data_IF_588558406070
#
_entry.id   IF_588558406070
#
_cell.length_a   1.000
_cell.length_b   1.000
_cell.length_c   1.000
_cell.angle_alpha   90.00
_cell.angle_beta   90.00
_cell.angle_gamma   90.00
#
_symmetry.space_group_name_H-M   'P 1'
#
loop_
_entity.id
_entity.type
_entity.pdbx_description
1 polymer ?
#
# COMPACT_ATOMS: atom_id res chain seq x y z
N UNK A 1 3.06 -39.36 -8.25
CA UNK A 1 1.73 -39.29 -7.57
C UNK A 1 2.06 -38.27 -6.16
N UNK A 2 1.63 -37.38 -5.95
CA UNK A 2 2.11 -36.99 -4.28
C UNK A 2 1.98 -35.44 -4.21
N UNK A 3 0.89 -34.55 -4.69
CA UNK A 3 0.97 -33.16 -4.26
C UNK A 3 1.61 -32.13 -3.10
N UNK A 4 2.56 -31.40 -3.60
CA UNK A 4 3.02 -30.38 -2.90
C UNK A 4 2.56 -28.84 -3.57
N UNK A 5 1.34 -28.28 -2.97
CA UNK A 5 0.75 -26.97 -3.24
C UNK A 5 0.90 -26.47 -1.61
N UNK A 6 1.56 -24.91 -1.97
CA UNK A 6 1.91 -24.72 -0.28
C UNK A 6 0.65 -24.24 0.35
N UNK A 7 0.80 -24.78 1.64
CA UNK A 7 0.05 -23.94 2.57
C UNK A 7 -0.23 -22.26 2.63
N UNK A 8 -1.20 -21.75 2.67
CA UNK A 8 -0.82 -20.07 2.75
C UNK A 8 -0.02 -19.81 3.95
N UNK A 9 1.19 -19.18 3.98
CA UNK A 9 1.41 -18.55 4.80
C UNK A 9 0.67 -17.25 5.26
N UNK A 10 -0.21 -17.16 6.06
CA UNK A 10 -0.40 -15.59 6.45
C UNK A 10 0.50 -14.34 7.28
N UNK A 11 0.94 -13.63 6.29
CA UNK A 11 1.18 -12.66 6.49
C UNK A 11 0.18 -12.18 7.39
N UNK A 12 0.84 -11.80 8.58
CA UNK A 12 -0.58 -11.07 10.00
C UNK A 12 0.21 -10.33 10.66
N UNK A 13 0.81 -9.51 10.32
CA UNK A 13 0.76 -8.04 11.16
C UNK A 13 -0.83 -7.55 10.98
N UNK A 14 -1.70 -7.91 12.24
CA UNK A 14 -2.51 -7.31 12.41
C UNK A 14 -3.73 -6.34 11.50
N UNK A 15 -4.37 -6.96 10.29
CA UNK A 15 -5.37 -6.65 9.93
C UNK A 15 -6.76 -7.19 11.15
N UNK A 16 -7.06 -6.09 12.29
CA UNK A 16 -8.21 -5.72 13.22
C UNK A 16 -7.73 -6.65 14.37
N UNK A 17 -8.00 -6.39 15.51
CA UNK A 17 -7.91 -7.75 17.04
C UNK A 17 -8.16 -8.61 16.26
N UNK A 18 -7.88 -9.89 16.64
CA UNK A 18 -8.50 -11.05 16.52
C UNK A 18 -9.13 -11.81 17.17
N UNK A 19 -10.07 -11.25 18.18
CA UNK A 19 -10.89 -11.50 19.32
C UNK A 19 -12.50 -12.12 18.88
N UNK A 20 -12.74 -11.82 17.74
CA UNK A 20 -14.18 -12.36 17.17
C UNK A 20 -14.39 -13.55 15.96
N UNK A 21 -13.66 -14.33 16.56
CA UNK A 21 -14.45 -16.08 15.83
C UNK A 21 -15.41 -16.61 16.53
N UNK A 22 -16.45 -15.74 16.83
CA UNK A 22 -17.71 -16.68 16.88
C UNK A 22 -18.71 -15.57 16.27
N UNK A 23 -19.38 -16.33 14.48
CA UNK A 23 -20.37 -15.39 13.96
C UNK A 23 -20.43 -14.33 13.15
N UNK A 24 -18.97 -13.93 12.32
CA UNK A 24 -19.05 -13.21 11.77
C UNK A 24 -20.38 -12.90 10.25
N UNK A 25 -20.97 -12.44 9.58
CA UNK A 25 -22.13 -12.11 9.06
C UNK A 25 -21.54 -12.84 7.37
N UNK A 26 -21.93 -13.62 6.71
CA UNK A 26 -21.46 -14.32 5.38
C UNK A 26 -22.33 -13.35 4.66
N UNK A 27 -21.27 -13.20 3.70
CA UNK A 27 -21.68 -12.14 2.92
C UNK A 27 -21.46 -13.25 1.33
N UNK A 28 -22.30 -13.29 0.71
CA UNK A 28 -21.89 -13.79 -0.63
C UNK A 28 -22.04 -13.06 -1.98
N UNK A 29 -21.11 -13.11 -2.69
CA UNK A 29 -20.34 -12.43 -4.01
C UNK A 29 -20.50 -13.29 -5.03
N UNK A 30 -21.62 -13.01 -6.15
CA UNK A 30 -21.30 -13.85 -6.97
C UNK A 30 -20.78 -13.36 -8.34
N UNK A 31 -20.14 -13.39 -9.19
CA UNK A 31 -19.65 -13.07 -10.46
C UNK A 31 -18.41 -13.81 -10.75
N UNK A 32 -17.78 -13.47 -12.36
CA UNK A 32 -16.34 -13.40 -12.89
C UNK A 32 -15.30 -13.46 -12.31
N UNK A 33 -14.47 -14.38 -11.82
CA UNK A 33 -13.09 -14.46 -11.06
C UNK A 33 -11.99 -13.15 -12.37
N UNK A 34 -12.39 -12.98 -13.22
CA UNK A 34 -11.51 -12.38 -14.22
C UNK A 34 -12.08 -10.90 -14.44
N UNK A 35 -13.51 -10.74 -13.41
CA UNK A 35 -13.68 -9.50 -13.87
C UNK A 35 -13.39 -8.53 -12.30
N UNK A 36 -13.23 -7.09 -13.31
CA UNK A 36 -12.15 -5.75 -12.41
C UNK A 36 -13.00 -5.41 -11.47
N UNK A 37 -14.49 -5.96 -11.27
CA UNK A 37 -15.32 -5.20 -11.13
C UNK A 37 -15.38 -6.12 -9.98
N UNK A 38 -15.60 -7.55 -10.00
CA UNK A 38 -15.53 -8.31 -8.79
C UNK A 38 -14.71 -8.29 -8.03
N UNK A 39 -13.35 -8.55 -8.46
CA UNK A 39 -12.39 -8.28 -7.82
C UNK A 39 -12.31 -7.09 -6.80
N UNK A 40 -12.59 -5.53 -7.40
CA UNK A 40 -12.38 -4.60 -6.65
C UNK A 40 -13.59 -5.05 -5.30
N UNK A 41 -14.51 -5.33 -5.39
CA UNK A 41 -15.40 -5.84 -4.82
C UNK A 41 -15.25 -6.93 -3.62
N UNK A 42 -14.43 -7.92 -3.92
CA UNK A 42 -13.59 -8.49 -3.32
C UNK A 42 -12.74 -8.07 -2.28
N UNK A 43 -11.95 -7.20 -2.61
CA UNK A 43 -10.78 -6.32 -2.27
C UNK A 43 -12.09 -5.21 -1.07
N UNK A 44 -12.39 -4.42 -1.52
CA UNK A 44 -13.41 -4.14 -0.56
C UNK A 44 -13.90 -4.63 1.07
N UNK A 45 -14.18 -5.94 0.96
CA UNK A 45 -14.88 -6.58 1.36
C UNK A 45 -14.26 -7.34 2.43
N UNK A 46 -12.58 -7.60 2.04
CA UNK A 46 -11.33 -7.75 3.17
C UNK A 46 -11.51 -6.62 4.05
N UNK A 47 -11.65 -5.37 4.33
CA UNK A 47 -11.75 -4.46 5.05
C UNK A 47 -13.12 -4.81 6.18
N UNK A 48 -13.86 -5.13 5.75
CA UNK A 48 -15.09 -5.77 6.51
C UNK A 48 -15.04 -6.93 7.62
N UNK A 49 -15.71 -6.97 9.07
CA UNK A 49 -15.88 -7.88 9.73
C UNK A 49 -16.83 -8.72 9.05
N UNK A 50 -16.42 -9.36 7.73
CA UNK A 50 -17.58 -10.49 6.77
C UNK A 50 -16.78 -11.54 6.97
N UNK A 51 -17.33 -12.88 6.75
CA UNK A 51 -16.98 -13.98 5.93
C UNK A 51 -17.68 -14.08 4.41
N UNK A 52 -16.51 -13.23 3.87
CA UNK A 52 -17.11 -13.58 2.19
C UNK A 52 -17.21 -14.90 1.68
N UNK A 53 -17.86 -15.33 1.17
CA UNK A 53 -18.52 -16.34 0.62
C UNK A 53 -18.50 -15.94 -1.13
N UNK A 54 -17.11 -16.05 -1.94
CA UNK A 54 -17.28 -16.14 -3.02
C UNK A 54 -17.61 -17.21 -3.92
N UNK A 55 -18.54 -16.86 -4.68
CA UNK A 55 -19.13 -17.84 -6.10
C UNK A 55 -19.00 -17.77 -7.05
N UNK A 56 -17.63 -18.26 -8.01
CA UNK A 56 -17.44 -17.51 -9.23
C UNK A 56 -18.68 -18.13 -10.16
N UNK A 57 -19.08 -17.29 -11.20
CA UNK A 57 -20.01 -17.10 -11.85
C UNK A 57 -20.23 -16.20 -13.50
N UNK A 58 -19.70 -16.97 -14.56
CA UNK A 58 -19.72 -16.08 -16.09
C UNK A 58 -20.89 -15.31 -16.38
N UNK A 59 -22.01 -16.11 -15.76
CA UNK A 59 -23.37 -15.17 -15.65
C UNK A 59 -24.16 -15.44 -14.26
N UNK A 60 -24.07 -14.76 -13.19
CA UNK A 60 -24.68 -14.74 -12.34
C UNK A 60 -26.30 -15.17 -12.66
N UNK A 61 -26.75 -16.03 -11.74
CA UNK A 61 -27.68 -16.60 -11.30
C UNK A 61 -29.24 -16.04 -11.70
N UNK A 62 -28.69 -14.32 -11.36
CA UNK A 62 -29.36 -13.33 -11.09
C UNK A 62 -29.75 -12.93 -12.51
N UNK A 63 -29.62 -13.18 -13.80
CA UNK A 63 -29.39 -12.61 -15.19
C UNK A 63 -28.60 -11.28 -15.53
N UNK A 64 -28.05 -10.40 -14.68
CA UNK A 64 -27.17 -9.40 -14.39
C UNK A 64 -25.77 -9.41 -15.25
N UNK A 65 -24.93 -8.83 -16.01
CA UNK A 65 -23.71 -8.81 -16.37
C UNK A 65 -22.66 -8.42 -15.01
N UNK A 66 -23.44 -7.75 -14.20
CA UNK A 66 -22.52 -7.45 -13.02
C UNK A 66 -22.69 -8.12 -11.91
N UNK A 67 -21.45 -8.07 -11.07
CA UNK A 67 -21.68 -9.11 -9.99
C UNK A 67 -22.41 -8.63 -8.53
N UNK A 68 -23.07 -9.86 -8.21
CA UNK A 68 -24.18 -9.59 -7.15
C UNK A 68 -23.70 -9.70 -5.87
N UNK A 69 -23.70 -9.08 -5.00
CA UNK A 69 -23.69 -9.06 -3.37
C UNK A 69 -24.89 -9.91 -2.94
N UNK A 70 -24.86 -10.70 -2.22
CA UNK A 70 -26.53 -11.19 -1.04
C UNK A 70 -25.64 -11.25 0.42
N UNK A 71 -26.67 -10.61 0.92
CA UNK A 71 -26.65 -10.54 2.67
C UNK A 71 -27.57 -10.69 3.13
N UNK A 72 -28.22 -12.01 3.63
CA UNK A 72 -29.50 -12.27 4.22
C UNK A 72 -30.53 -12.77 3.47
N UNK A 73 -31.81 -11.83 2.86
CA UNK A 73 -32.88 -11.75 2.09
C UNK A 73 -31.90 -10.66 1.16
N UNK A 74 -31.42 -9.98 1.62
CA UNK A 74 -30.92 -8.47 0.54
C UNK A 74 -30.06 -9.29 -0.52
N UNK A 75 -30.23 -8.69 -1.97
CA UNK A 75 -29.65 -8.70 -3.18
C UNK A 75 -29.08 -7.71 -3.69
N UNK A 76 -28.00 -6.92 -4.44
CA UNK A 76 -27.94 -5.86 -5.01
C UNK A 76 -26.76 -6.26 -6.29
N UNK A 77 -26.77 -5.46 -7.37
CA UNK A 77 -26.20 -5.31 -8.22
C UNK A 77 -26.22 -3.97 -9.00
N UNK A 78 -24.99 -4.44 -9.78
CA UNK A 78 -24.81 -2.80 -10.78
C UNK A 78 -23.09 -1.97 -10.24
N UNK A 79 -23.50 -0.74 -10.56
CA UNK A 79 -22.12 -0.06 -10.39
C UNK A 79 -21.62 -0.12 -9.48
N UNK A 80 -19.93 -0.10 -9.35
CA UNK A 80 -19.06 -0.16 -8.62
C UNK A 80 -19.96 1.02 -6.90
N UNK A 81 -20.05 2.02 -7.44
CA UNK A 81 -20.82 2.66 -6.29
C UNK A 81 -21.92 2.38 -5.55
N UNK A 82 -22.43 1.73 -6.57
CA UNK A 82 -24.22 1.00 -5.70
C UNK A 82 -23.37 0.00 -4.88
N UNK A 83 -22.91 -1.18 -5.08
CA UNK A 83 -22.35 -1.67 -4.74
C UNK A 83 -21.61 -1.34 -3.04
N UNK A 84 -20.58 -0.61 -3.18
CA UNK A 84 -19.27 -0.08 -1.94
C UNK A 84 -20.52 0.86 -1.01
N UNK A 85 -21.59 1.40 -1.84
CA UNK A 85 -22.37 2.21 -0.80
C UNK A 85 -23.38 1.32 -0.17
N UNK A 86 -23.84 0.10 -0.94
CA UNK A 86 -24.62 -1.06 0.27
C UNK A 86 -24.00 -1.61 1.00
N UNK A 87 -22.16 -1.76 0.58
CA UNK A 87 -21.58 -2.01 1.32
C UNK A 87 -21.46 -1.72 2.95
N UNK A 88 -21.41 -0.47 2.70
CA UNK A 88 -20.95 0.93 3.51
C UNK A 88 -22.36 1.07 4.47
N UNK A 89 -23.54 0.60 4.01
CA UNK A 89 -24.68 0.78 4.66
C UNK A 89 -24.69 -0.36 5.14
N UNK A 90 -24.65 -1.44 5.13
CA UNK A 90 -24.66 -2.51 6.20
C UNK A 90 -23.65 -3.32 7.02
N UNK A 91 -22.40 -2.43 6.43
CA UNK A 91 -20.99 -2.37 7.51
C UNK A 91 -20.23 -1.36 7.44
N UNK A 92 -20.65 -0.51 8.28
CA UNK A 92 -20.12 0.82 8.09
C UNK A 92 -18.64 1.19 8.42
N UNK A 93 -18.14 0.47 9.23
CA UNK A 93 -16.67 0.56 10.01
C UNK A 93 -16.38 -0.76 8.92
N UNK A 94 -14.76 -0.49 9.06
CA UNK A 94 -14.34 1.33 8.59
C UNK A 94 -14.44 1.97 7.23
N UNK A 95 -15.06 2.54 6.64
CA UNK A 95 -15.76 3.67 6.03
C UNK A 95 -14.80 3.04 4.20
N UNK A 96 -15.75 3.03 3.43
CA UNK A 96 -14.76 2.33 2.21
C UNK A 96 -15.30 3.71 1.54
N UNK A 97 -16.13 4.50 1.54
CA UNK A 97 -16.85 5.82 0.19
C UNK A 97 -15.83 6.99 1.76
N UNK A 98 -16.38 8.20 0.77
CA UNK A 98 -16.38 9.54 2.19
C UNK A 98 -17.49 10.12 1.43
N UNK A 99 -18.42 10.65 2.14
CA UNK A 99 -19.21 11.78 2.18
C UNK A 99 -18.81 13.12 1.55
N UNK A 100 -17.25 13.21 1.45
CA UNK A 100 -16.76 14.16 0.29
C UNK A 100 -15.81 13.76 -0.62
N UNK A 101 -15.27 14.02 -1.64
CA UNK A 101 -14.10 13.36 -2.40
C UNK A 101 -12.98 14.65 -1.91
N UNK A 102 -12.11 14.09 -1.47
CA UNK A 102 -10.67 14.76 -0.71
C UNK A 102 -9.94 15.28 -1.84
N UNK A 103 -10.27 14.91 -3.19
CA UNK A 103 -9.65 15.34 -4.70
C UNK A 103 -10.31 15.38 -5.66
N UNK A 104 -10.96 16.16 -5.73
CA UNK A 104 -11.71 16.68 -7.36
C UNK A 104 -11.61 16.00 -8.11
N UNK A 105 -12.56 16.08 -9.03
CA UNK A 105 -12.16 15.77 -10.57
C UNK A 105 -11.27 16.24 -11.45
N UNK A 106 -11.15 17.25 -10.39
CA UNK A 106 -10.17 18.14 -11.88
C UNK A 106 -8.82 17.88 -11.13
N UNK A 107 -8.24 16.98 -10.15
CA UNK A 107 -7.02 16.58 -9.36
C UNK A 107 -6.35 15.78 -10.83
N UNK A 108 -5.26 16.34 -11.19
CA UNK A 108 -4.23 15.00 -12.29
C UNK A 108 -4.08 13.65 -11.63
N UNK A 109 -4.17 12.60 -12.36
CA UNK A 109 -4.46 11.33 -11.98
C UNK A 109 -2.73 10.69 -11.59
N UNK A 110 -1.85 11.23 -12.04
CA UNK A 110 -0.39 11.24 -11.58
C UNK A 110 -0.05 12.12 -9.98
N UNK A 111 -0.89 12.97 -9.66
CA UNK A 111 -0.99 13.99 -8.43
C UNK A 111 -1.83 12.95 -7.35
N UNK A 112 -2.82 12.18 -7.70
CA UNK A 112 -3.37 11.38 -6.82
C UNK A 112 -3.20 10.31 -6.95
N UNK A 113 -2.26 9.88 -7.69
CA UNK A 113 -1.36 8.54 -7.46
C UNK A 113 -0.21 8.84 -6.57
N UNK A 114 0.50 9.78 -6.55
CA UNK A 114 1.50 10.06 -6.07
C UNK A 114 1.77 10.57 -4.19
N UNK A 115 0.22 11.31 -3.85
CA UNK A 115 0.03 11.64 -2.55
C UNK A 115 -0.74 10.44 -2.02
N UNK A 116 -1.02 9.08 -2.69
CA UNK A 116 -1.58 7.52 -2.38
C UNK A 116 -0.12 7.04 -1.81
N UNK A 117 1.20 6.70 -2.71
CA UNK A 117 2.35 6.15 -2.33
C UNK A 117 2.73 7.06 -0.98
N UNK A 118 2.79 8.53 -1.25
CA UNK A 118 3.77 9.02 -0.14
C UNK A 118 2.75 8.81 1.46
N UNK A 119 1.62 8.43 1.38
CA UNK A 119 1.16 8.50 2.49
C UNK A 119 1.40 6.54 2.93
N UNK A 120 1.40 5.54 1.89
CA UNK A 120 1.84 4.26 1.96
C UNK A 120 3.21 4.20 2.59
N UNK A 121 4.23 5.03 2.15
CA UNK A 121 5.20 5.43 2.69
C UNK A 121 5.73 5.75 4.18
N UNK A 122 5.03 6.59 4.08
CA UNK A 122 4.83 7.66 5.36
C UNK A 122 4.66 6.73 6.60
N UNK A 123 3.20 6.10 6.32
CA UNK A 123 2.61 5.19 7.26
C UNK A 123 3.86 3.73 8.09
N UNK A 124 4.50 3.20 6.82
CA UNK A 124 5.81 2.13 7.14
C UNK A 124 6.61 2.98 7.85
N UNK A 125 7.43 4.07 7.89
CA UNK A 125 8.38 4.70 8.10
C UNK A 125 7.94 4.74 9.41
N UNK A 126 6.98 5.28 9.90
CA UNK A 126 6.01 5.55 11.12
C UNK A 126 5.86 3.99 12.18
N UNK A 127 5.83 3.32 10.86
CA UNK A 127 5.84 1.64 11.56
C UNK A 127 6.98 1.23 12.26
N UNK A 128 8.19 1.92 11.54
CA UNK A 128 9.43 1.07 11.20
C UNK A 128 10.09 1.25 12.68
N UNK A 129 9.74 3.15 12.78
CA UNK A 129 10.03 3.80 14.08
C UNK A 129 9.77 3.19 15.22
N UNK A 130 8.36 3.24 15.08
CA UNK A 130 7.39 2.70 16.60
C UNK A 130 8.42 1.35 16.92
N UNK A 131 8.66 0.60 15.80
CA UNK A 131 9.17 -1.03 16.19
C UNK A 131 10.62 -0.84 16.73
N UNK A 132 11.43 -0.14 15.92
CA UNK A 132 12.83 0.59 16.05
C UNK A 132 13.05 0.93 18.00
N UNK A 133 12.35 1.80 18.27
CA UNK A 133 11.81 2.32 19.37
C UNK A 133 11.48 1.14 20.75
N UNK A 134 10.84 0.36 20.02
CA UNK A 134 9.84 -0.51 20.98
C UNK A 134 11.74 -1.93 21.31
N UNK A 135 12.11 -2.01 20.04
CA UNK A 135 13.43 -2.69 20.05
C UNK A 135 14.54 -2.18 21.10
N UNK A 136 14.79 -0.76 20.83
CA UNK A 136 15.22 -0.10 21.93
C UNK A 136 15.11 0.03 23.35
N UNK A 137 13.96 0.20 23.41
CA UNK A 137 13.53 0.22 25.02
C UNK A 137 13.37 -1.07 25.65
N UNK A 138 13.57 -2.22 24.67
CA UNK A 138 13.51 -3.95 25.81
C UNK A 138 15.26 -4.15 25.57
N UNK A 139 15.83 -3.76 25.08
CA UNK A 139 17.41 -4.08 24.56
C UNK A 139 17.41 -5.48 24.32
N UNK A 140 16.31 -6.30 23.86
CA UNK A 140 16.80 -7.73 23.63
C UNK A 140 16.69 -8.39 25.01
N UNK A 141 16.17 -8.22 26.03
CA UNK A 141 16.22 -8.21 27.00
C UNK A 141 15.16 -9.40 27.96
N UNK A 142 13.86 -9.00 27.15
CA UNK A 142 12.46 -8.98 27.53
C UNK A 142 11.96 -9.70 25.85
N UNK A 143 11.31 -10.86 26.37
CA UNK A 143 10.67 -11.31 25.04
C UNK A 143 9.51 -10.29 24.54
N UNK A 144 9.62 -10.40 23.20
CA UNK A 144 8.63 -9.21 22.60
C UNK A 144 7.18 -9.94 22.35
N UNK A 145 6.41 -9.41 21.54
CA UNK A 145 5.47 -10.82 20.87
C UNK A 145 5.85 -11.98 20.48
N UNK A 146 5.16 -13.01 21.22
CA UNK A 146 5.64 -14.02 20.69
C UNK A 146 5.91 -14.82 19.42
N UNK A 147 4.49 -14.25 18.64
CA UNK A 147 4.50 -13.85 16.61
C UNK A 147 6.05 -13.67 16.94
N UNK A 148 6.85 -12.83 16.76
CA UNK A 148 8.03 -12.36 16.65
C UNK A 148 9.06 -13.06 16.87
N UNK A 149 9.16 -14.30 17.33
CA UNK A 149 9.73 -15.54 18.13
C UNK A 149 11.45 -15.17 19.02
N UNK A 150 12.49 -15.32 18.14
CA UNK A 150 13.28 -14.77 19.25
C UNK A 150 14.29 -13.62 18.96
N UNK A 151 14.74 -12.93 19.85
CA UNK A 151 15.33 -11.15 19.24
C UNK A 151 15.83 -11.13 18.11
N UNK A 152 16.67 -12.32 17.75
CA UNK A 152 17.38 -11.99 16.36
C UNK A 152 16.26 -12.54 15.10
N UNK A 153 15.46 -13.22 15.29
CA UNK A 153 14.18 -13.73 14.64
C UNK A 153 13.46 -12.41 14.44
N UNK A 154 13.42 -11.36 15.44
CA UNK A 154 12.32 -10.45 15.30
C UNK A 154 13.51 -9.29 14.72
N UNK A 155 14.77 -8.85 14.79
CA UNK A 155 15.41 -8.19 13.78
C UNK A 155 15.46 -8.29 12.51
N UNK A 156 15.40 -9.59 12.39
CA UNK A 156 15.26 -10.42 10.73
C UNK A 156 14.25 -10.27 9.97
N UNK A 157 13.21 -10.13 11.29
CA UNK A 157 11.64 -9.51 10.55
C UNK A 157 11.80 -8.19 9.91
N UNK A 158 12.32 -7.20 11.01
CA UNK A 158 12.46 -5.98 11.20
C UNK A 158 13.40 -5.60 9.55
N UNK A 159 14.68 -6.36 9.99
CA UNK A 159 15.46 -5.95 8.36
C UNK A 159 14.90 -6.36 7.08
N UNK A 160 13.55 -7.83 6.87
CA UNK A 160 12.88 -7.67 5.79
C UNK A 160 11.92 -6.25 5.56
N UNK A 161 11.39 -5.76 6.33
CA UNK A 161 10.50 -4.65 6.31
C UNK A 161 10.86 -3.49 5.98
N UNK A 162 11.71 -3.29 6.81
CA UNK A 162 12.55 -2.45 6.00
C UNK A 162 13.35 -2.53 4.25
N UNK A 163 14.01 -3.52 4.18
CA UNK A 163 14.22 -3.86 2.48
C UNK A 163 12.68 -3.43 1.45
N UNK A 164 11.91 -3.95 1.98
CA UNK A 164 10.64 -3.83 1.14
C UNK A 164 10.42 -2.30 1.48
N UNK A 165 10.50 -1.59 2.09
CA UNK A 165 10.08 -0.46 2.19
C UNK A 165 11.13 0.49 1.60
N UNK A 166 12.08 0.17 1.74
CA UNK A 166 13.61 0.63 0.96
C UNK A 166 12.95 0.47 -1.08
N UNK A 167 12.45 -0.36 -0.94
CA UNK A 167 12.48 -1.05 -2.96
C UNK A 167 11.46 0.12 -3.11
N UNK A 168 10.08 -0.57 -2.56
CA UNK A 168 9.08 0.86 -2.67
C UNK A 168 9.78 2.19 -3.13
N UNK A 169 10.15 2.99 -1.88
CA UNK A 169 10.92 4.65 -1.77
C UNK A 169 11.78 4.40 -3.02
N UNK A 170 12.87 3.15 -3.24
CA UNK A 170 13.51 3.76 -4.62
C UNK A 170 12.61 3.45 -6.04
N UNK A 171 11.43 2.55 -6.39
CA UNK A 171 10.98 2.58 -7.21
C UNK A 171 10.55 3.96 -7.51
N UNK A 172 9.13 4.33 -6.16
CA UNK A 172 9.13 5.45 -6.42
C UNK A 172 9.48 6.82 -6.59
N UNK A 173 11.01 6.98 -6.17
CA UNK A 173 11.52 8.28 -6.00
C UNK A 173 11.87 8.22 -7.64
N UNK A 174 12.52 6.79 -8.31
CA UNK A 174 12.48 6.79 -9.88
C UNK A 174 11.59 7.12 -11.24
N UNK A 175 10.18 6.55 -10.24
CA UNK A 175 9.11 6.81 -11.09
C UNK A 175 9.10 8.38 -11.26
N UNK A 176 8.89 9.09 -10.14
CA UNK A 176 9.43 10.38 -9.98
C UNK A 176 10.39 10.89 -11.39
N UNK A 177 11.43 10.96 -11.18
CA UNK A 177 12.83 11.29 -11.94
C UNK A 177 12.60 10.90 -13.19
N UNK A 178 11.87 10.05 -13.69
CA UNK A 178 11.57 9.37 -15.21
C UNK A 178 10.76 9.58 -15.68
N UNK A 179 9.44 10.30 -14.99
CA UNK A 179 7.93 10.25 -15.27
C UNK A 179 7.36 11.66 -15.09
N UNK A 180 7.50 12.35 -13.79
CA UNK A 180 6.87 13.26 -13.20
C UNK A 180 7.55 14.42 -13.73
N UNK A 181 8.41 14.37 -13.39
CA UNK A 181 10.04 15.64 -13.37
C UNK A 181 10.37 15.76 -14.62
N UNK A 182 10.68 14.98 -15.59
CA UNK A 182 10.58 15.49 -16.95
C UNK A 182 9.33 16.29 -17.19
N UNK A 183 7.82 16.17 -16.86
CA UNK A 183 6.92 16.65 -17.31
C UNK A 183 7.46 17.75 -16.87
N UNK A 184 7.28 17.99 -15.39
CA UNK A 184 7.60 19.31 -14.99
C UNK A 184 8.75 20.32 -15.18
N UNK A 185 9.76 19.62 -15.96
CA UNK A 185 10.63 20.48 -16.63
C UNK A 185 10.54 21.17 -17.93
N UNK A 186 9.61 19.96 -18.69
CA UNK A 186 9.52 20.99 -19.84
C UNK A 186 8.21 21.99 -19.70
N UNK A 187 7.75 22.48 -18.48
CA UNK A 187 6.85 23.12 -18.25
C UNK A 187 7.14 24.59 -17.83
N UNK A 188 8.12 23.96 -17.64
CA UNK A 188 8.96 25.41 -16.61
C UNK A 188 10.47 24.80 -16.01
N UNK A 189 12.03 24.96 -16.18
CA UNK A 189 12.98 24.35 -16.03
C UNK A 189 13.21 24.60 -14.89
N UNK A 190 13.89 23.90 -13.75
CA UNK A 190 14.35 24.06 -12.76
C UNK A 190 13.08 23.34 -11.55
N UNK A 191 11.41 23.12 -11.77
CA UNK A 191 10.82 22.77 -10.78
C UNK A 191 11.27 21.99 -10.11
N UNK A 192 11.61 20.95 -10.88
CA UNK A 192 11.99 19.69 -9.89
C UNK A 192 13.55 19.71 -9.37
N UNK A 193 13.90 20.29 -9.54
CA UNK A 193 15.77 20.57 -8.99
C UNK A 193 15.62 19.99 -7.49
N UNK A 194 14.73 20.75 -7.06
CA UNK A 194 15.32 20.62 -5.28
C UNK A 194 14.62 18.96 -4.98
N UNK A 195 13.42 18.74 -5.47
CA UNK A 195 13.36 17.08 -5.14
C UNK A 195 14.43 16.45 -5.37
N UNK A 196 14.84 16.68 -6.64
CA UNK A 196 15.82 15.66 -7.33
C UNK A 196 17.44 15.40 -6.03
N UNK A 197 17.43 16.62 -5.31
CA UNK A 197 18.71 16.83 -4.75
C UNK A 197 18.57 16.67 -3.09
N UNK A 198 17.23 16.26 -3.07
CA UNK A 198 16.79 15.58 -1.89
C UNK A 198 16.75 14.20 -1.77
N UNK A 199 16.21 13.57 -2.76
CA UNK A 199 16.64 12.10 -3.28
C UNK A 199 18.19 11.85 -3.54
N UNK A 200 18.75 12.52 -3.68
CA UNK A 200 20.52 12.18 -3.47
C UNK A 200 20.97 11.91 -1.94
N UNK A 201 20.24 13.20 -1.37
CA UNK A 201 20.85 13.29 0.31
C UNK A 201 20.23 12.05 1.32
N UNK A 202 19.33 11.96 0.67
CA UNK A 202 18.47 10.80 1.36
C UNK A 202 19.06 9.33 0.98
N UNK A 203 19.61 9.03 0.20
CA UNK A 203 20.24 7.63 -0.31
C UNK A 203 21.05 7.26 0.23
N UNK A 204 21.97 7.84 0.89
CA UNK A 204 23.07 7.55 2.37
C UNK A 204 22.80 7.28 3.40
N UNK A 205 21.28 7.90 3.91
CA UNK A 205 20.55 7.72 5.03
C UNK A 205 20.20 6.17 4.98
N UNK A 206 19.01 5.60 3.90
CA UNK A 206 18.82 4.66 3.40
C UNK A 206 19.60 3.79 3.60
N UNK A 207 20.90 3.55 2.55
CA UNK A 207 21.56 2.55 2.98
C UNK A 207 22.47 2.66 4.02
N UNK A 208 22.82 3.60 5.24
CA UNK A 208 23.19 3.79 6.79
C UNK A 208 22.10 2.45 7.55
N UNK A 209 20.91 2.87 7.65
CA UNK A 209 20.24 2.17 8.49
C UNK A 209 20.37 0.57 7.70
N UNK A 210 20.10 0.07 6.36
CA UNK A 210 20.56 -0.92 6.11
C UNK A 210 21.57 -1.71 6.37
N UNK A 211 22.74 -0.74 6.67
CA UNK A 211 24.19 -2.04 7.24
C UNK A 211 23.71 -1.85 9.07
N UNK A 212 23.53 -0.76 9.55
CA UNK A 212 23.18 -0.78 11.26
C UNK A 212 22.43 -1.78 11.05
N UNK A 213 21.02 -2.30 10.58
CA UNK A 213 20.22 -3.18 10.63
C UNK A 213 21.29 -5.11 10.45
N UNK A 214 22.22 -4.97 9.67
CA UNK A 214 22.83 -5.75 9.32
C UNK A 214 23.77 -6.24 10.63
N UNK A 215 24.33 -5.23 11.10
CA UNK A 215 25.12 -5.36 12.03
C UNK A 215 24.58 -5.67 13.32
N UNK A 216 23.75 -5.54 13.78
CA UNK A 216 22.85 -5.55 14.90
C UNK A 216 22.21 -6.81 14.64
N UNK A 217 22.07 -7.51 13.14
CA UNK A 217 21.26 -9.27 13.27
C UNK A 217 22.68 -9.95 13.83
N UNK A 218 23.98 -9.33 13.75
CA UNK A 218 25.34 -10.46 14.50
C UNK A 218 25.55 -9.88 15.76
N UNK A 219 24.89 -9.22 16.79
CA UNK A 219 25.62 -8.84 17.83
C UNK A 219 24.52 -9.69 18.92
N UNK A 220 25.41 -9.96 20.24
CA UNK A 220 24.78 -10.72 20.80
C UNK A 220 23.50 -9.71 21.76
N UNK A 221 22.38 -10.19 21.61
CA UNK A 221 20.99 -9.69 22.31
C UNK A 221 21.55 -9.41 23.94
N UNK A 222 21.00 -8.83 24.14
CA UNK A 222 21.27 -8.06 25.75
C UNK A 222 22.92 -7.09 26.55
N UNK A 223 23.45 -7.07 25.26
CA UNK A 223 24.89 -6.71 25.54
C UNK A 223 24.56 -4.84 25.42
N UNK A 224 25.55 -4.48 25.83
CA UNK A 224 25.35 -2.85 26.21
C UNK A 224 25.39 -2.48 24.65
N UNK A 225 26.67 -3.09 23.55
CA UNK A 225 26.71 -2.96 22.30
C UNK A 225 25.54 -2.81 21.50
N UNK A 226 24.58 -4.07 21.86
CA UNK A 226 23.45 -4.44 20.87
C UNK A 226 22.05 -3.33 21.49
N UNK A 227 22.20 -3.43 22.98
CA UNK A 227 21.49 -1.84 23.19
C UNK A 227 21.76 -0.24 22.71
N UNK A 228 22.57 0.01 22.24
CA UNK A 228 23.46 1.03 21.85
C UNK A 228 23.20 1.73 20.25
N UNK A 229 23.11 -0.06 19.82
CA UNK A 229 23.27 -0.43 18.05
C UNK A 229 21.68 0.16 17.42
N UNK A 230 20.93 -0.65 18.79
CA UNK A 230 19.23 -0.36 18.17
C UNK A 230 18.89 1.39 19.04
N UNK A 231 19.51 1.77 19.74
CA UNK A 231 19.24 3.13 19.72
C UNK A 231 19.38 3.96 18.89
N UNK A 232 21.11 3.61 18.20
CA UNK A 232 21.09 4.64 16.72
C UNK A 232 20.38 4.34 16.07
N UNK A 233 19.80 3.13 15.62
CA UNK A 233 19.00 2.81 14.55
C UNK A 233 17.87 3.53 14.57
N UNK A 234 17.06 3.30 16.10
CA UNK A 234 16.24 4.39 16.11
C UNK A 234 16.03 5.69 15.69
N UNK A 235 17.06 6.25 16.04
CA UNK A 235 17.45 7.63 15.69
C UNK A 235 17.64 8.22 14.56
N UNK A 236 18.34 7.33 13.85
CA UNK A 236 18.43 7.43 12.20
C UNK A 236 17.66 7.04 11.62
N UNK A 237 16.15 6.20 11.50
CA UNK A 237 14.82 6.05 11.55
C UNK A 237 14.35 7.32 11.37
N UNK A 238 14.31 8.36 13.06
CA UNK A 238 13.59 9.17 13.00
C UNK A 238 13.68 10.31 12.24
N UNK A 239 14.96 10.33 11.88
CA UNK A 239 16.03 11.30 11.20
C UNK A 239 15.38 11.47 9.40
N UNK A 240 15.13 9.97 9.07
CA UNK A 240 14.70 9.16 8.12
C UNK A 240 13.17 9.86 7.81
N UNK A 241 12.37 9.49 8.87
CA UNK A 241 11.22 9.70 9.18
C UNK A 241 11.00 11.41 8.35
N UNK A 242 11.91 12.63 9.61
CA UNK A 242 11.32 14.03 9.46
C UNK A 242 11.95 14.34 7.94
N UNK A 243 12.77 13.58 7.48
CA UNK A 243 13.22 13.68 5.71
C UNK A 243 12.03 13.61 4.71
N UNK A 244 11.26 12.23 4.97
CA UNK A 244 10.21 11.85 4.06
C UNK A 244 9.10 12.66 4.12
N UNK A 245 8.55 13.53 5.76
CA UNK A 245 7.46 13.67 5.89
C UNK A 245 7.60 15.52 4.86
N UNK A 246 9.49 15.71 5.22
CA UNK A 246 10.01 17.45 5.20
C UNK A 246 9.51 17.24 3.39
N UNK A 247 10.14 16.69 2.64
CA UNK A 247 9.63 16.18 1.18
C UNK A 247 8.46 15.81 0.97
N UNK A 248 7.67 15.09 1.39
CA UNK A 248 6.56 14.96 0.63
C UNK A 248 5.34 15.51 1.03
N UNK A 249 5.70 16.44 2.04
CA UNK A 249 5.06 17.52 2.17
C UNK A 249 5.66 19.10 1.22
N UNK A 250 6.51 18.99 0.77
CA UNK A 250 7.49 20.02 -0.06
C UNK A 250 6.63 19.94 -1.47
N UNK A 251 6.45 18.31 -1.89
CA UNK A 251 6.04 18.15 -3.30
C UNK A 251 4.21 18.49 -3.50
N UNK A 252 3.82 17.96 -2.19
CA UNK A 252 2.50 17.70 -2.25
C UNK A 252 1.74 19.56 -2.29
N UNK A 253 2.76 20.23 -1.45
CA UNK A 253 2.26 21.86 -1.57
C UNK A 253 2.56 22.49 -2.17
N UNK A 254 4.21 22.42 -2.54
CA UNK A 254 4.97 23.31 -4.15
C UNK A 254 4.81 22.86 -5.16
N UNK A 255 5.34 21.41 -5.27
CA UNK A 255 5.62 20.59 -7.02
C UNK A 255 3.88 20.05 -7.50
N UNK A 256 3.61 18.99 -6.87
CA UNK A 256 2.65 18.23 -7.53
C UNK A 256 1.59 18.93 -7.95
N UNK A 257 1.02 20.17 -7.59
CA UNK A 257 -0.14 21.14 -7.67
C UNK A 257 0.18 22.13 -9.02
N UNK A 258 1.55 22.18 -9.41
CA UNK A 258 1.99 22.76 -10.65
C UNK A 258 1.39 21.47 -12.01
N UNK A 259 1.29 20.43 -11.44
CA UNK A 259 1.06 19.32 -12.32
C UNK A 259 -0.54 19.69 -13.26
N UNK A 260 -1.19 20.45 -12.58
CA UNK A 260 -2.64 20.68 -12.94
C UNK A 260 -2.12 22.14 -14.21
N UNK A 261 -1.14 23.22 -14.44
CA UNK A 261 -0.53 23.94 -14.92
C UNK A 261 0.03 23.48 -16.52
N UNK A 262 0.14 21.94 -16.08
CA UNK A 262 0.56 21.20 -17.62
C UNK A 262 -0.55 20.94 -18.65
N UNK A 263 -1.75 21.42 -18.41
CA UNK A 263 -2.81 20.89 -19.27
C UNK A 263 -2.90 20.06 -19.83
N UNK A 264 -2.67 18.88 -19.14
CA UNK A 264 -2.54 17.51 -19.79
C UNK A 264 -4.46 17.05 -20.23
N UNK A 265 -4.24 16.72 -21.46
CA UNK A 265 -5.75 16.03 -21.97
C UNK A 265 -5.87 14.41 -20.82
N UNK A 266 -7.00 14.01 -21.03
CA UNK A 266 -7.44 13.15 -20.10
C UNK A 266 -6.97 11.98 -20.64
N UNK A 267 -6.71 11.22 -21.96
CA UNK A 267 -5.71 10.38 -22.72
C UNK A 267 -4.74 10.53 -22.44
N UNK A 268 -3.69 11.82 -21.83
CA UNK A 268 -2.37 12.23 -21.79
C UNK A 268 -2.29 12.18 -20.28
N UNK A 269 -3.04 11.87 -19.47
CA UNK A 269 -3.05 11.87 -17.81
C UNK A 269 -3.19 10.21 -17.38
N UNK A 270 -3.98 9.58 -18.20
CA UNK A 270 -4.17 7.93 -18.47
C UNK A 270 -2.90 7.62 -18.64
N UNK A 271 -2.02 7.83 -20.04
CA UNK A 271 -0.62 7.30 -20.50
C UNK A 271 0.29 7.48 -18.93
N UNK A 272 0.36 8.54 -18.74
CA UNK A 272 1.61 9.37 -18.05
C UNK A 272 1.13 8.35 -16.36
N UNK A 273 0.13 7.80 -16.21
CA UNK A 273 -0.01 6.88 -15.07
C UNK A 273 -0.29 6.07 -15.28
N UNK A 274 -0.31 5.33 -16.59
CA UNK A 274 0.12 4.08 -16.63
C UNK A 274 2.06 4.41 -17.09
N UNK A 275 2.36 5.11 -17.50
CA UNK A 275 4.22 5.08 -17.09
C UNK A 275 4.12 5.26 -16.07
N UNK A 276 3.80 5.87 -15.12
CA UNK A 276 3.59 6.01 -13.61
C UNK A 276 4.11 4.47 -12.67
N UNK A 277 2.90 3.63 -13.32
CA UNK A 277 2.89 2.00 -12.73
C UNK A 277 3.73 1.31 -13.52
N UNK A 278 4.30 1.30 -14.90
CA UNK A 278 5.51 0.78 -15.50
C UNK A 278 6.42 0.74 -14.53
N UNK A 279 6.63 2.15 -14.45
CA UNK A 279 8.22 2.13 -13.40
C UNK A 279 8.48 1.76 -12.37
N UNK A 280 7.23 1.54 -11.45
CA UNK A 280 6.98 1.05 -10.09
C UNK A 280 6.43 -0.72 -10.67
N UNK A 281 6.91 -1.66 -11.49
CA UNK A 281 6.51 -2.76 -11.61
C UNK A 281 6.63 -3.70 -11.05
N UNK A 282 8.11 -3.28 -10.58
CA UNK A 282 8.91 -4.13 -9.50
C UNK A 282 7.91 -4.37 -8.23
N UNK A 283 7.82 -3.03 -8.04
CA UNK A 283 6.93 -3.33 -6.23
C UNK A 283 5.35 -3.32 -6.36
N UNK A 284 5.09 -3.09 -7.82
CA UNK A 284 3.54 -3.56 -8.16
C UNK A 284 3.25 -4.82 -8.32
N UNK A 285 4.48 -5.60 -8.55
CA UNK A 285 4.37 -7.04 -8.89
C UNK A 285 4.05 -8.20 -7.54
N UNK A 286 4.92 -7.93 -6.63
CA UNK A 286 5.05 -8.71 -5.49
C UNK A 286 5.15 -8.22 -3.91
N UNK A 287 5.39 -6.89 -4.08
CA UNK A 287 5.14 -5.67 -3.06
C UNK A 287 3.70 -5.07 -3.36
N UNK A 288 2.90 -5.32 -3.58
CA UNK A 288 1.32 -4.75 -3.80
C UNK A 288 0.86 -4.91 -2.49
N UNK A 289 0.45 -5.78 -2.15
CA UNK A 289 -0.38 -6.05 -0.58
C UNK A 289 0.82 -5.49 0.17
N UNK A 290 2.25 -5.30 0.14
CA UNK A 290 2.85 -4.39 1.66
C UNK A 290 2.36 -2.87 1.24
N UNK A 291 2.54 -2.47 -0.16
CA UNK A 291 2.04 -1.31 -0.45
C UNK A 291 0.80 -0.84 0.27
N UNK A 292 -0.45 -1.94 -0.39
CA UNK A 292 -1.53 -1.17 0.38
C UNK A 292 -1.92 -1.22 2.11
N UNK A 293 -0.98 -2.03 2.54
CA UNK A 293 -1.09 -1.88 3.92
C UNK A 293 -1.30 -0.17 4.75
N UNK A 294 0.20 -0.12 3.93
CA UNK A 294 0.37 1.66 4.53
C UNK A 294 -0.79 2.56 4.01
N UNK A 295 -1.76 2.12 3.72
CA UNK A 295 -3.25 2.47 2.95
C UNK A 295 -4.36 2.37 3.89
N UNK A 296 -5.28 3.71 4.01
CA UNK A 296 -6.47 3.55 5.02
C UNK A 296 -7.38 2.78 4.23
N UNK A 297 -8.87 2.00 3.72
CA UNK A 297 -9.78 1.14 3.34
C UNK A 297 -9.95 1.90 1.94
N UNK A 298 -10.11 3.42 2.40
CA UNK A 298 -10.73 4.29 1.45
C UNK A 298 -9.47 4.63 0.06
N UNK A 299 -8.02 5.12 0.71
CA UNK A 299 -7.06 5.26 -0.30
C UNK A 299 -6.47 4.48 -0.61
N UNK A 300 -6.72 2.87 0.03
CA UNK A 300 -6.24 1.48 -0.74
C UNK A 300 -7.36 1.26 -2.21
N UNK A 301 -8.79 1.49 -1.84
CA UNK A 301 -9.61 1.19 -2.97
C UNK A 301 -9.16 2.56 -4.38
N UNK A 302 -9.37 3.74 -3.71
CA UNK A 302 -8.90 5.17 -4.52
C UNK A 302 -7.29 4.62 -5.56
N UNK A 303 -6.55 4.07 -5.23
CA UNK A 303 -5.40 3.34 -5.11
C UNK A 303 -5.64 2.47 -6.70
N UNK A 304 -6.66 1.48 -6.36
CA UNK A 304 -6.89 0.44 -7.21
C UNK A 304 -7.41 1.50 -8.32
N UNK A 305 -8.96 1.93 -8.39
CA UNK A 305 -9.57 2.80 -8.66
C UNK A 305 -8.61 3.59 -10.34
N UNK A 306 -7.52 3.71 -9.56
CA UNK A 306 -6.55 4.72 -10.37
C UNK A 306 -5.58 3.09 -11.62
N UNK A 307 -5.63 2.26 -11.12
CA UNK A 307 -4.73 0.91 -11.18
C UNK A 307 -5.68 0.13 -12.71
N UNK A 308 -7.16 0.52 -12.18
CA UNK A 308 -8.18 -0.32 -13.33
C UNK A 308 -8.25 0.83 -14.39
N UNK A 309 -7.75 1.95 -14.59
CA UNK A 309 -7.73 3.28 -15.72
C UNK A 309 -6.91 2.91 -16.59
N UNK A 310 -5.76 1.94 -16.22
CA UNK A 310 -4.32 1.26 -17.28
C UNK A 310 -5.35 0.61 -18.00
N UNK A 311 -4.89 0.81 -19.24
CA UNK A 311 -5.03 0.40 -21.10
C UNK A 311 -4.66 -1.24 -20.77
N UNK A 312 -3.39 -1.69 -19.99
CA UNK A 312 -3.29 -3.22 -19.80
C UNK A 312 -4.29 -3.93 -19.38
N UNK A 313 -5.20 -4.64 -19.32
CA UNK A 313 -5.84 -5.38 -18.58
C UNK A 313 -5.11 -6.63 -18.10
N UNK A 314 -4.35 -7.37 -18.55
CA UNK A 314 -3.63 -8.17 -17.89
C UNK A 314 -2.90 -8.06 -17.03
N UNK A 315 -2.32 -7.05 -16.86
CA UNK A 315 -1.29 -6.28 -15.98
C UNK A 315 -1.89 -5.78 -14.96
N UNK A 316 -3.48 -5.36 -14.96
CA UNK A 316 -4.63 -4.86 -14.07
C UNK A 316 -4.64 -6.22 -13.16
N UNK A 317 -5.27 -7.54 -14.05
CA UNK A 317 -5.75 -8.39 -13.79
C UNK A 317 -4.68 -9.31 -12.76
N UNK A 318 -3.68 -8.73 -12.93
CA UNK A 318 -2.30 -9.83 -12.38
C UNK A 318 -2.21 -8.72 -11.63
N UNK A 319 -2.61 -7.78 -11.36
CA UNK A 319 -2.24 -6.87 -9.96
C UNK A 319 -3.56 -7.26 -8.83
N UNK A 320 -4.90 -7.16 -9.45
CA UNK A 320 -5.62 -7.80 -8.57
C UNK A 320 -5.74 -9.12 -8.22
N UNK A 321 -5.32 -10.01 -9.37
CA UNK A 321 -5.28 -11.81 -8.38
C UNK A 321 -4.14 -11.22 -7.33
N UNK A 322 -3.07 -10.44 -6.85
CA UNK A 322 -2.36 -10.91 -5.91
C UNK A 322 -2.43 -10.90 -4.94
N UNK A 323 -3.68 -9.70 -4.87
CA UNK A 323 -4.90 -8.75 -3.72
C UNK A 323 -6.01 -10.26 -3.14
N UNK A 324 -6.51 -10.77 -3.99
CA UNK A 324 -7.58 -11.73 -3.51
C UNK A 324 -7.53 -13.12 -3.39
N UNK A 325 -6.10 -13.67 -3.69
CA UNK A 325 -4.87 -14.95 -3.34
C UNK A 325 -4.56 -15.18 -2.05
#
# INVERSE_FOLDING_TARGET
>A
MGNCFGTLKKSTSDIAPSDYIKGSPIVRLYGSPTCILTSHIRFALLYKPVSLHFIPSETPNFGSETPVLQFGSDTVSGSRETLLRYIDSKFPNPPLMSNGSRYDETTPLVVSAAILQHRSMIWHVERLVRWAEDLATRGGRTMGDPVMGSPRMEVRKFGRSYSQLLEVMLEHAQMEEKVVFPIMEMADRGLSKGANEEHARDLPIMNGIKEDIKSIGVLDSGSPVYQEALSNLSTRLKTLQEHCKEHFQGEERNLLPLMEATELSREQQERVLEQCLDAMQGTHSHLFCFFLEGLRPRDALQYLDLITRCSDRERVTSILHVIVE
#
